data_IF_987707135678
#
_entry.id   IF_987707135678
#
_cell.length_a   1.000
_cell.length_b   1.000
_cell.length_c   1.000
_cell.angle_alpha   90.00
_cell.angle_beta   90.00
_cell.angle_gamma   90.00
#
_symmetry.space_group_name_H-M   'P 1'
#
loop_
_entity.id
_entity.type
_entity.pdbx_description
1 polymer ?
#
# COMPACT_ATOMS: atom_id res chain seq x y z
N UNK A 1 26.84 90.62 32.51
CA UNK A 1 26.86 89.92 31.19
C UNK A 1 27.28 88.57 31.83
N UNK A 2 26.00 87.69 31.66
CA UNK A 2 26.17 86.34 31.46
C UNK A 2 24.89 85.73 30.99
N UNK A 3 24.69 85.75 30.02
CA UNK A 3 23.09 85.32 29.39
C UNK A 3 23.24 83.20 29.77
N UNK A 4 21.83 83.23 30.82
CA UNK A 4 21.45 81.70 31.01
C UNK A 4 20.43 81.13 29.88
N UNK A 5 20.66 80.40 29.21
CA UNK A 5 20.43 79.79 28.09
C UNK A 5 19.10 78.75 28.81
N UNK A 6 18.27 78.47 28.51
CA UNK A 6 17.03 77.49 29.71
C UNK A 6 17.15 76.48 28.30
N UNK A 7 17.63 75.30 28.81
CA UNK A 7 16.66 74.25 28.07
C UNK A 7 15.93 73.64 28.64
N UNK A 8 14.74 73.18 27.35
CA UNK A 8 13.18 73.01 27.64
C UNK A 8 13.83 71.55 27.42
N UNK A 9 13.34 70.19 28.29
CA UNK A 9 13.60 69.01 27.58
C UNK A 9 12.08 68.44 27.69
N UNK A 10 11.94 68.59 26.32
CA UNK A 10 10.17 67.99 26.19
C UNK A 10 10.54 66.61 25.96
N UNK A 11 10.04 65.95 27.33
CA UNK A 11 9.61 64.31 26.88
C UNK A 11 8.25 63.60 25.72
N UNK A 12 8.88 63.42 24.95
CA UNK A 12 7.48 63.07 23.87
C UNK A 12 6.99 61.17 24.35
N UNK A 13 6.39 61.27 25.38
CA UNK A 13 5.86 60.09 25.61
C UNK A 13 5.48 59.00 24.73
N UNK A 14 6.20 58.30 23.80
CA UNK A 14 5.61 57.46 22.87
C UNK A 14 4.68 56.13 23.46
N UNK A 15 3.52 56.07 23.35
CA UNK A 15 2.60 55.65 23.91
C UNK A 15 2.80 54.18 22.73
N UNK A 16 3.45 52.83 22.64
CA UNK A 16 3.37 52.00 21.65
C UNK A 16 2.37 51.30 22.12
N UNK A 17 1.00 51.60 21.65
CA UNK A 17 -0.29 50.58 21.39
C UNK A 17 0.64 49.60 20.37
N UNK A 18 0.25 48.27 21.25
CA UNK A 18 0.82 47.13 20.71
C UNK A 18 -0.73 47.03 20.20
N UNK A 19 -0.93 46.93 19.38
CA UNK A 19 -2.19 46.38 18.60
C UNK A 19 -1.76 45.06 18.43
N UNK A 20 -2.32 44.29 19.06
CA UNK A 20 -2.87 42.51 19.17
C UNK A 20 -3.50 42.22 18.39
N UNK A 21 -3.19 42.61 16.84
CA UNK A 21 -4.13 42.00 16.09
C UNK A 21 -3.87 40.24 16.28
N UNK A 22 -4.92 40.05 16.79
CA UNK A 22 -4.75 38.54 16.70
C UNK A 22 -6.11 38.08 15.83
N UNK A 23 -5.52 38.10 14.39
CA UNK A 23 -6.32 37.84 13.34
C UNK A 23 -7.83 36.77 13.89
N UNK A 24 -8.75 37.49 13.99
CA UNK A 24 -9.97 36.52 14.43
C UNK A 24 -10.36 35.75 13.06
N UNK A 25 -9.33 34.60 13.13
CA UNK A 25 -9.78 33.46 12.31
C UNK A 25 -11.52 33.84 11.73
N UNK A 26 -11.72 34.50 10.68
CA UNK A 26 -13.60 34.62 10.06
C UNK A 26 -13.71 32.50 9.82
N UNK A 27 -14.09 32.59 10.78
CA UNK A 27 -15.07 30.92 10.71
C UNK A 27 -15.92 31.12 9.26
N UNK A 28 -14.80 30.53 8.68
CA UNK A 28 -15.36 30.23 7.11
C UNK A 28 -16.67 29.24 6.82
N UNK A 29 -17.39 29.69 6.15
CA UNK A 29 -18.74 28.49 5.94
C UNK A 29 -18.10 27.16 5.59
N UNK A 30 -18.40 25.71 5.92
CA UNK A 30 -18.06 24.81 5.43
C UNK A 30 -18.67 24.41 3.78
N UNK A 31 -19.32 24.98 3.74
CA UNK A 31 -19.65 24.91 1.96
C UNK A 31 -19.10 26.26 1.12
N UNK A 32 -18.24 25.93 0.70
CA UNK A 32 -17.58 26.73 -0.48
C UNK A 32 -18.32 26.56 -2.07
N UNK A 33 -19.01 27.53 -2.15
CA UNK A 33 -20.07 28.08 -3.27
C UNK A 33 -19.03 28.45 -4.14
N UNK A 34 -17.98 28.63 -4.58
CA UNK A 34 -17.37 28.26 -5.51
C UNK A 34 -17.27 27.10 -6.50
N UNK A 35 -17.50 25.58 -5.58
CA UNK A 35 -17.55 24.44 -5.84
C UNK A 35 -19.19 23.95 -6.46
N UNK A 36 -19.87 25.00 -6.50
CA UNK A 36 -21.57 24.64 -6.95
C UNK A 36 -20.95 25.23 -8.69
N UNK A 37 -21.71 24.32 -9.36
CA UNK A 37 -22.42 24.85 -10.46
C UNK A 37 -24.00 25.24 -10.95
N UNK A 38 -24.23 26.74 -10.78
CA UNK A 38 -25.44 27.24 -10.45
C UNK A 38 -25.70 27.51 -11.82
N UNK A 39 -25.50 27.04 -13.10
CA UNK A 39 -26.08 27.09 -14.39
C UNK A 39 -26.88 25.63 -14.84
N UNK A 40 -26.57 24.68 -13.79
CA UNK A 40 -27.41 23.18 -13.44
C UNK A 40 -28.83 23.70 -12.40
N UNK A 41 -29.59 22.73 -13.00
CA UNK A 41 -30.92 23.03 -11.97
C UNK A 41 -30.32 21.61 -10.96
N UNK A 42 -30.39 21.83 -9.20
CA UNK A 42 -30.31 21.03 -8.21
C UNK A 42 -31.23 19.77 -8.56
N UNK A 43 -31.99 19.83 -9.15
CA UNK A 43 -33.72 18.79 -9.57
C UNK A 43 -33.24 18.25 -10.53
N UNK A 44 -32.61 18.59 -11.98
CA UNK A 44 -32.18 17.56 -12.69
C UNK A 44 -30.61 16.53 -12.96
N UNK A 45 -30.03 17.52 -11.86
CA UNK A 45 -28.44 17.05 -11.81
C UNK A 45 -27.78 17.65 -10.18
N UNK A 46 -28.31 17.07 -9.00
CA UNK A 46 -27.93 17.51 -7.77
C UNK A 46 -26.19 17.44 -7.73
N UNK A 47 -25.36 16.19 -8.32
CA UNK A 47 -23.92 15.97 -8.55
C UNK A 47 -23.27 17.10 -9.07
N UNK A 48 -23.64 16.92 -10.31
CA UNK A 48 -23.40 18.60 -11.09
C UNK A 48 -23.44 20.05 -10.61
N UNK A 49 -24.47 20.41 -10.00
CA UNK A 49 -25.05 21.61 -9.46
C UNK A 49 -23.90 21.49 -8.31
N UNK A 50 -23.64 20.46 -7.08
CA UNK A 50 -22.84 20.36 -5.99
C UNK A 50 -21.24 20.74 -6.08
N UNK A 51 -21.03 19.71 -7.28
CA UNK A 51 -19.78 19.55 -7.14
C UNK A 51 -18.74 20.31 -8.50
N UNK A 52 -19.65 20.65 -9.78
CA UNK A 52 -19.38 20.96 -11.17
C UNK A 52 -18.49 22.42 -11.00
N UNK A 53 -18.66 23.12 -9.77
CA UNK A 53 -17.53 24.19 -9.74
C UNK A 53 -15.86 23.73 -9.47
N UNK A 54 -16.24 22.59 -7.97
CA UNK A 54 -14.71 22.11 -8.06
C UNK A 54 -14.34 20.69 -9.05
N UNK A 55 -15.08 20.51 -9.49
CA UNK A 55 -14.74 19.73 -11.16
C UNK A 55 -13.62 20.74 -11.79
N UNK A 56 -14.51 21.69 -12.02
CA UNK A 56 -13.84 22.86 -13.17
C UNK A 56 -12.58 23.33 -12.89
N UNK A 57 -12.49 23.17 -11.37
CA UNK A 57 -11.22 23.66 -10.85
C UNK A 57 -10.05 23.16 -10.50
N UNK A 58 -10.49 21.53 -10.51
CA UNK A 58 -9.52 20.34 -9.78
C UNK A 58 -10.18 19.14 -11.49
N UNK A 59 -9.21 19.52 -12.90
CA UNK A 59 -9.61 19.04 -13.51
C UNK A 59 -8.66 17.36 -13.47
N UNK A 60 -9.11 16.44 -14.10
CA UNK A 60 -8.70 15.42 -14.06
C UNK A 60 -7.28 15.14 -14.28
N UNK A 61 -6.60 14.75 -14.05
CA UNK A 61 -5.09 14.52 -14.83
C UNK A 61 -4.52 13.15 -15.17
N UNK A 62 -3.64 12.97 -15.83
CA UNK A 62 -3.75 11.26 -16.75
C UNK A 62 -2.91 10.16 -15.21
N UNK A 63 -2.57 10.92 -14.18
CA UNK A 63 -1.99 10.53 -12.86
C UNK A 63 -3.11 9.84 -12.37
N UNK A 64 -4.45 9.99 -12.59
CA UNK A 64 -5.42 9.17 -11.76
C UNK A 64 -6.06 9.15 -12.71
N UNK A 65 -6.98 7.91 -11.99
CA UNK A 65 -8.83 7.11 -12.72
C UNK A 65 -9.67 7.62 -12.66
N UNK A 66 -9.33 8.68 -11.36
CA UNK A 66 -10.65 9.57 -10.48
C UNK A 66 -9.98 10.66 -9.93
N UNK A 67 -10.57 11.66 -9.33
CA UNK A 67 -9.80 12.67 -8.90
C UNK A 67 -11.06 13.37 -8.10
N UNK A 68 -10.57 13.47 -6.47
CA UNK A 68 -11.62 13.83 -5.65
C UNK A 68 -11.19 14.79 -4.88
N UNK A 69 -11.80 15.33 -3.46
CA UNK A 69 -10.82 16.00 -2.63
C UNK A 69 -9.99 15.36 -1.62
N UNK A 70 -10.24 14.26 -1.54
CA UNK A 70 -9.08 13.35 -0.98
C UNK A 70 -7.73 12.96 -1.60
N UNK A 71 -7.92 13.10 -3.21
CA UNK A 71 -6.49 12.74 -3.90
C UNK A 71 -6.44 14.46 -3.90
N UNK A 72 -7.31 15.51 -3.68
CA UNK A 72 -6.39 16.62 -3.34
C UNK A 72 -5.76 16.74 -2.40
N UNK A 73 -6.02 16.55 -1.32
CA UNK A 73 -6.20 16.61 0.02
C UNK A 73 -4.67 15.90 -0.03
N UNK A 74 -4.56 14.46 -0.57
CA UNK A 74 -3.24 13.68 -0.64
C UNK A 74 -2.25 14.30 -1.73
N UNK A 75 -2.54 14.72 -2.65
CA UNK A 75 -1.14 15.68 -3.11
C UNK A 75 -0.60 17.09 -2.22
N UNK A 76 -1.60 17.41 -1.61
CA UNK A 76 -1.32 18.49 -0.54
C UNK A 76 -0.11 18.07 0.26
N UNK A 77 -0.63 16.93 0.47
CA UNK A 77 0.29 15.82 2.23
C UNK A 77 2.04 15.85 1.02
N UNK A 78 1.73 15.19 0.05
CA UNK A 78 2.60 15.01 -0.70
C UNK A 78 3.87 16.11 -1.37
N UNK A 79 3.26 16.96 -1.44
CA UNK A 79 4.44 18.31 -1.14
C UNK A 79 4.64 18.78 -0.36
N UNK A 80 4.21 18.54 0.73
CA UNK A 80 4.56 18.64 2.03
C UNK A 80 5.62 17.73 2.52
N UNK A 81 5.47 16.73 1.95
CA UNK A 81 6.19 15.62 2.39
C UNK A 81 7.34 15.69 1.93
N UNK A 82 7.13 16.33 0.19
CA UNK A 82 8.61 16.36 -0.68
C UNK A 82 9.64 17.44 0.32
N UNK A 83 8.66 18.35 0.36
CA UNK A 83 9.43 19.76 1.30
C UNK A 83 10.11 19.29 2.46
N UNK A 84 9.49 18.50 3.08
CA UNK A 84 9.73 17.67 4.06
C UNK A 84 11.60 16.55 4.08
N UNK A 85 11.46 16.09 3.21
CA UNK A 85 12.29 15.45 2.79
C UNK A 85 13.63 15.53 2.49
N UNK A 86 13.42 16.33 0.99
CA UNK A 86 14.19 16.97 0.51
C UNK A 86 15.21 18.03 1.15
N UNK A 87 14.50 18.98 2.23
CA UNK A 87 15.38 19.62 3.14
C UNK A 87 16.05 18.43 4.19
N UNK A 88 15.55 17.48 4.37
CA UNK A 88 16.59 16.59 5.46
C UNK A 88 17.54 15.82 4.13
N UNK A 89 17.22 15.42 2.82
CA UNK A 89 18.26 14.74 2.17
C UNK A 89 19.59 15.67 1.68
N UNK A 90 19.25 17.06 1.63
CA UNK A 90 19.88 18.10 1.02
C UNK A 90 21.34 18.32 2.28
N UNK A 91 21.05 17.80 3.41
CA UNK A 91 22.29 18.34 4.79
C UNK A 91 22.44 16.29 4.97
N UNK A 92 23.71 16.99 5.45
CA UNK A 92 24.71 15.97 6.60
C UNK A 92 23.74 15.52 7.47
N UNK A 93 23.24 14.59 8.08
CA UNK A 93 23.43 14.26 9.69
C UNK A 93 23.91 13.37 10.50
N UNK A 94 23.89 13.44 11.73
CA UNK A 94 25.13 11.87 11.80
C UNK A 94 24.81 10.57 11.89
N UNK A 95 25.70 9.80 11.53
CA UNK A 95 25.26 8.46 10.68
C UNK A 95 24.42 7.86 11.65
N UNK A 96 23.45 7.01 10.96
CA UNK A 96 22.75 5.97 11.06
C UNK A 96 21.64 6.58 12.52
N UNK A 97 21.17 7.66 12.15
CA UNK A 97 19.91 8.96 12.64
C UNK A 97 19.09 8.86 11.76
N UNK A 98 17.86 9.18 11.96
CA UNK A 98 16.51 8.87 11.41
C UNK A 98 16.55 10.24 10.36
N UNK A 99 17.11 11.14 10.57
CA UNK A 99 17.24 12.31 9.40
C UNK A 99 18.38 11.44 7.95
N UNK A 100 19.56 11.23 8.47
CA UNK A 100 19.99 10.11 7.30
C UNK A 100 19.58 9.17 6.88
N UNK A 101 19.20 7.88 7.86
CA UNK A 101 18.28 6.88 6.45
C UNK A 101 16.95 7.68 6.15
N UNK A 102 15.87 8.76 6.20
CA UNK A 102 15.43 9.31 5.03
C UNK A 102 16.17 10.06 4.07
N UNK A 103 17.14 10.50 4.48
CA UNK A 103 18.06 10.98 3.11
C UNK A 103 18.67 9.99 2.19
N UNK A 104 18.86 9.39 3.15
CA UNK A 104 19.67 8.06 2.22
C UNK A 104 18.58 7.17 0.97
N UNK A 105 17.58 6.75 1.92
CA UNK A 105 16.37 6.36 1.01
C UNK A 105 15.85 6.79 -0.28
N UNK A 106 15.77 8.51 0.34
CA UNK A 106 15.25 9.51 -1.11
C UNK A 106 16.36 9.17 -1.86
N UNK A 107 17.23 9.67 -1.53
CA UNK A 107 18.94 9.97 -2.53
C UNK A 107 18.56 8.32 -3.25
N UNK A 108 18.64 7.61 -2.98
CA UNK A 108 18.70 6.08 -3.23
C UNK A 108 17.76 5.78 -4.39
N UNK A 109 16.31 6.49 -4.14
CA UNK A 109 15.27 6.19 -5.04
C UNK A 109 15.02 7.47 -6.01
N UNK A 110 16.04 8.14 -5.99
CA UNK A 110 16.32 9.05 -7.16
C UNK A 110 16.96 8.83 -7.78
N UNK A 111 18.55 8.40 -7.74
CA UNK A 111 19.50 7.87 -8.24
C UNK A 111 18.87 7.18 -9.34
N UNK A 112 18.32 7.29 -10.26
CA UNK A 112 17.95 6.35 -11.85
C UNK A 112 19.15 5.76 -12.27
N UNK A 113 20.33 6.45 -12.62
CA UNK A 113 21.37 5.93 -13.32
C UNK A 113 21.74 4.84 -12.88
N UNK A 114 22.56 4.64 -11.20
CA UNK A 114 22.93 2.97 -10.96
C UNK A 114 21.37 2.25 -10.78
N UNK A 115 19.90 2.45 -10.40
CA UNK A 115 19.13 1.80 -10.59
C UNK A 115 18.92 1.12 -12.40
N UNK A 116 19.39 2.19 -12.97
CA UNK A 116 19.51 1.43 -14.98
C UNK A 116 20.41 0.38 -14.72
N UNK A 117 21.38 0.61 -14.25
CA UNK A 117 22.78 -0.15 -14.23
C UNK A 117 22.91 -1.06 -13.65
N UNK A 118 21.72 -1.31 -12.24
CA UNK A 118 21.56 -2.69 -12.07
C UNK A 118 20.38 -3.76 -12.03
N UNK A 119 19.85 -3.03 -13.32
CA UNK A 119 18.87 -4.03 -13.97
C UNK A 119 17.61 -4.78 -12.89
N UNK A 120 18.21 -5.96 -12.69
CA UNK A 120 17.76 -7.19 -12.40
C UNK A 120 18.39 -7.68 -11.51
N UNK A 121 19.79 -7.03 -11.13
CA UNK A 121 20.84 -7.37 -9.95
C UNK A 121 20.09 -7.85 -8.98
N UNK A 122 19.36 -7.11 -7.92
CA UNK A 122 18.83 -6.93 -6.48
C UNK A 122 18.21 -7.70 -6.34
N UNK A 123 16.75 -8.89 -7.38
CA UNK A 123 16.74 -9.67 -7.38
C UNK A 123 17.25 -11.10 -7.57
N UNK A 124 18.19 -10.90 -8.65
CA UNK A 124 18.92 -11.87 -9.24
C UNK A 124 19.02 -13.23 -8.02
N UNK A 125 19.61 -13.31 -6.71
CA UNK A 125 20.11 -14.34 -5.62
C UNK A 125 18.94 -14.97 -5.08
N UNK A 126 17.52 -14.41 -5.25
CA UNK A 126 16.41 -14.93 -5.06
C UNK A 126 15.99 -15.67 -6.21
N UNK A 127 16.24 -15.66 -6.90
CA UNK A 127 15.70 -16.12 -8.52
C UNK A 127 16.13 -17.53 -9.15
N UNK A 128 17.90 -17.22 -8.19
CA UNK A 128 18.54 -18.34 -8.38
C UNK A 128 17.99 -19.41 -7.24
N UNK A 129 18.15 -19.05 -6.25
CA UNK A 129 17.38 -19.80 -5.05
C UNK A 129 15.92 -20.36 -5.51
N UNK A 130 14.86 -19.84 -6.08
CA UNK A 130 14.09 -20.23 -6.71
C UNK A 130 14.15 -21.50 -7.86
N UNK A 131 15.05 -21.50 -8.71
CA UNK A 131 15.52 -22.09 -9.92
C UNK A 131 15.94 -23.05 -9.49
N UNK A 132 16.93 -23.23 -8.36
CA UNK A 132 17.75 -24.35 -7.79
C UNK A 132 16.63 -25.21 -7.18
N UNK A 133 15.88 -25.07 -7.03
CA UNK A 133 14.64 -26.07 -6.45
C UNK A 133 14.29 -27.32 -7.26
N UNK A 134 14.56 -28.62 -6.62
CA UNK A 134 14.57 -30.00 -7.04
C UNK A 134 12.90 -30.38 -7.10
N UNK A 135 12.79 -30.31 -6.24
CA UNK A 135 11.12 -31.00 -5.81
C UNK A 135 10.53 -30.18 -5.21
N UNK A 136 9.37 -30.62 -5.00
CA UNK A 136 7.58 -29.33 -4.18
C UNK A 136 7.89 -29.75 -2.53
N UNK A 137 8.93 -30.34 -1.83
CA UNK A 137 9.20 -30.54 -0.64
C UNK A 137 9.88 -29.34 -0.20
N UNK A 138 10.58 -28.59 -1.05
CA UNK A 138 11.74 -27.61 -1.30
C UNK A 138 11.02 -26.05 -0.76
N UNK A 139 9.22 -26.36 -1.24
CA UNK A 139 8.66 -25.57 -1.49
C UNK A 139 8.45 -25.13 0.21
N UNK A 140 8.07 -25.70 1.62
CA UNK A 140 7.68 -24.94 2.61
C UNK A 140 8.98 -23.93 2.83
N UNK A 141 10.41 -24.58 2.63
CA UNK A 141 11.55 -23.21 2.75
C UNK A 141 11.48 -22.01 2.33
N UNK A 142 10.99 -22.18 0.70
CA UNK A 142 11.14 -21.48 0.08
C UNK A 142 9.66 -20.27 0.26
N UNK A 143 9.21 -20.87 0.54
CA UNK A 143 7.50 -19.83 0.78
C UNK A 143 8.16 -19.34 1.93
N UNK A 144 9.13 -19.44 3.30
CA UNK A 144 9.50 -19.08 4.29
C UNK A 144 10.54 -17.93 4.01
N UNK A 145 11.19 -18.45 3.14
CA UNK A 145 12.11 -17.54 2.82
C UNK A 145 11.53 -16.14 2.06
N UNK A 146 10.71 -16.22 0.93
CA UNK A 146 9.81 -15.02 0.55
C UNK A 146 9.32 -14.24 1.76
N UNK A 147 8.41 -14.90 2.51
CA UNK A 147 7.78 -14.54 3.79
C UNK A 147 8.62 -13.30 4.31
N UNK A 148 9.84 -13.86 4.58
CA UNK A 148 10.85 -13.05 5.59
C UNK A 148 11.39 -11.92 4.65
N UNK A 149 11.31 -11.76 3.14
CA UNK A 149 11.81 -10.86 2.35
C UNK A 149 10.45 -10.10 1.91
N UNK A 150 9.26 -10.27 2.64
CA UNK A 150 8.17 -9.51 2.44
C UNK A 150 7.48 -10.02 0.77
N UNK A 151 7.48 -11.12 0.14
CA UNK A 151 7.34 -11.53 -0.41
C UNK A 151 6.20 -12.36 -0.47
N UNK A 152 4.70 -12.04 -0.46
CA UNK A 152 3.85 -13.00 -0.04
C UNK A 152 3.50 -13.81 -1.31
N UNK A 153 3.31 -15.19 -1.19
CA UNK A 153 2.84 -16.30 -2.23
C UNK A 153 2.12 -16.79 -1.80
N UNK A 154 0.57 -18.04 -2.84
CA UNK A 154 -0.07 -18.49 -2.30
C UNK A 154 -1.16 -18.45 -0.90
N UNK A 155 -0.56 -18.02 0.48
CA UNK A 155 -0.87 -17.28 1.38
C UNK A 155 -0.40 -16.40 2.04
N UNK A 156 -0.73 -15.69 2.92
CA UNK A 156 -0.42 -14.53 4.24
C UNK A 156 -0.43 -14.98 5.21
N UNK A 157 0.57 -14.99 5.98
CA UNK A 157 0.47 -14.84 7.97
C UNK A 157 0.33 -13.49 8.72
N UNK A 158 -0.06 -13.48 9.08
CA UNK A 158 -0.33 -12.03 9.98
C UNK A 158 -0.96 -12.27 11.57
N UNK A 159 -0.53 -11.31 12.36
CA UNK A 159 -0.73 -11.06 13.35
C UNK A 159 -2.45 -10.25 13.58
N UNK A 160 -3.63 -10.48 14.31
CA UNK A 160 -4.61 -9.77 14.55
C UNK A 160 -5.47 -9.96 15.49
N UNK A 161 -6.00 -9.32 15.97
CA UNK A 161 -7.27 -9.27 17.41
C UNK A 161 -7.74 -11.14 17.21
N UNK A 162 -8.21 -11.34 17.91
CA UNK A 162 -8.82 -13.10 18.42
C UNK A 162 -10.33 -12.30 18.42
N UNK A 163 -11.31 -12.51 17.28
CA UNK A 163 -12.64 -11.96 17.53
C UNK A 163 -13.26 -12.41 18.40
N UNK A 164 -12.84 -13.73 19.81
CA UNK A 164 -13.89 -14.67 20.52
C UNK A 164 -13.07 -14.05 21.79
N UNK A 165 -12.00 -12.89 21.55
CA UNK A 165 -11.61 -12.49 22.68
C UNK A 165 -10.13 -11.28 22.40
N UNK A 166 -10.69 -9.79 21.96
CA UNK A 166 -10.01 -9.37 21.57
C UNK A 166 -9.05 -8.33 22.63
N UNK A 167 -8.24 -8.94 24.03
CA UNK A 167 -7.23 -8.94 24.22
C UNK A 167 -6.22 -9.89 23.94
N UNK A 168 -6.38 -10.64 23.19
CA UNK A 168 -5.31 -11.08 22.74
C UNK A 168 -5.16 -11.22 21.13
N UNK A 169 -3.88 -11.19 20.41
CA UNK A 169 -3.59 -11.36 19.15
C UNK A 169 -3.42 -12.63 19.00
N UNK A 170 -3.95 -13.34 18.19
CA UNK A 170 -3.20 -14.49 16.91
C UNK A 170 -3.06 -14.47 15.62
N UNK A 171 -2.02 -15.36 15.65
CA UNK A 171 -2.14 -15.72 14.03
C UNK A 171 -3.39 -15.92 13.08
N UNK A 172 -3.14 -15.10 11.93
CA UNK A 172 -3.89 -15.57 10.72
C UNK A 172 -3.33 -16.16 9.77
N UNK A 173 -3.81 -17.15 8.84
CA UNK A 173 -3.79 -17.50 7.60
C UNK A 173 -4.46 -17.01 6.35
N UNK A 174 -4.25 -16.36 5.82
CA UNK A 174 -5.51 -15.81 4.94
C UNK A 174 -5.16 -16.16 3.48
N UNK A 175 -6.14 -15.57 2.21
CA UNK A 175 -5.79 -16.35 0.59
C UNK A 175 -4.87 -15.13 0.07
N UNK A 176 -4.17 -15.02 -0.41
CA UNK A 176 -3.34 -14.27 -1.29
C UNK A 176 -2.81 -14.94 -2.58
N UNK A 177 -2.19 -14.20 -3.25
CA UNK A 177 -0.99 -14.85 -4.29
C UNK A 177 -1.84 -14.53 -5.60
N UNK A 178 -2.84 -13.88 -5.87
CA UNK A 178 -3.25 -13.73 -7.26
C UNK A 178 -3.01 -12.27 -7.67
N UNK A 179 -2.29 -12.57 -8.75
CA UNK A 179 -1.49 -11.40 -9.34
C UNK A 179 -2.40 -9.74 -10.23
N UNK A 180 -3.47 -10.73 -10.76
CA UNK A 180 -4.44 -9.09 -10.90
C UNK A 180 -5.75 -9.09 -9.59
N UNK A 181 -5.54 -9.52 -8.56
CA UNK A 181 -6.16 -9.64 -6.97
C UNK A 181 -7.11 -9.67 -7.15
N UNK A 182 -8.80 -9.41 -7.63
CA UNK A 182 -9.90 -10.07 -7.40
C UNK A 182 -10.26 -11.65 -8.29
N UNK A 183 -10.62 -12.32 -7.74
CA UNK A 183 -10.96 -13.89 -8.46
C UNK A 183 -11.90 -13.69 -9.76
N UNK A 184 -12.52 -12.74 -9.40
CA UNK A 184 -13.59 -12.40 -10.70
C UNK A 184 -12.22 -12.02 -12.15
N UNK A 185 -11.80 -11.34 -11.98
CA UNK A 185 -10.98 -10.96 -12.81
C UNK A 185 -10.38 -12.59 -13.47
N UNK A 186 -10.06 -13.42 -12.98
CA UNK A 186 -9.57 -14.77 -13.76
C UNK A 186 -10.98 -15.58 -14.17
N UNK A 187 -11.80 -15.23 -13.59
CA UNK A 187 -13.30 -16.16 -13.66
C UNK A 187 -14.58 -15.81 -14.76
N UNK A 188 -14.31 -14.64 -14.79
CA UNK A 188 -15.56 -14.10 -15.51
C UNK A 188 -15.21 -13.83 -17.00
N UNK A 189 -16.20 -13.85 -18.29
CA UNK A 189 -15.74 -13.86 -19.52
C UNK A 189 -15.46 -12.20 -19.96
N UNK A 190 -16.00 -11.38 -19.43
CA UNK A 190 -15.91 -9.79 -19.47
C UNK A 190 -14.62 -9.50 -19.56
N UNK A 191 -13.79 -10.08 -18.63
CA UNK A 191 -12.24 -9.83 -18.25
C UNK A 191 -10.82 -10.15 -18.60
N UNK A 192 -11.55 -11.23 -20.31
CA UNK A 192 -10.57 -12.13 -20.96
C UNK A 192 -9.46 -10.83 -21.36
N UNK A 193 -10.02 -9.66 -21.82
CA UNK A 193 -8.66 -8.97 -22.33
C UNK A 193 -7.87 -8.29 -21.20
N UNK A 194 -8.27 -8.32 -20.17
CA UNK A 194 -7.26 -7.87 -19.02
C UNK A 194 -6.37 -8.93 -18.49
N UNK A 195 -6.94 -10.31 -18.69
CA UNK A 195 -5.84 -11.79 -18.38
C UNK A 195 -5.17 -11.96 -19.98
N UNK A 196 -5.63 -11.34 -21.08
CA UNK A 196 -4.73 -11.20 -22.20
C UNK A 196 -3.39 -10.44 -22.00
N UNK A 197 -3.72 -9.40 -21.43
CA UNK A 197 -2.72 -8.00 -20.95
C UNK A 197 -2.22 -8.54 -19.78
N UNK A 198 -2.57 -9.06 -18.89
CA UNK A 198 -2.00 -10.25 -18.04
C UNK A 198 -0.03 -10.69 -18.17
N UNK A 199 -1.34 -12.00 -19.15
CA UNK A 199 0.43 -12.83 -19.99
C UNK A 199 1.21 -11.89 -20.23
N UNK A 200 0.94 -10.72 -21.10
CA UNK A 200 2.03 -9.65 -21.65
C UNK A 200 2.96 -9.59 -20.58
N UNK A 201 2.15 -9.19 -19.43
CA UNK A 201 3.14 -8.46 -18.26
C UNK A 201 4.08 -9.75 -17.29
N UNK A 202 3.20 -10.82 -17.63
CA UNK A 202 4.19 -11.81 -17.57
C UNK A 202 4.93 -11.99 -18.03
N UNK A 203 5.18 -12.99 -19.03
CA UNK A 203 6.34 -12.51 -20.35
C UNK A 203 7.21 -11.86 -19.82
N UNK A 204 6.99 -10.49 -20.09
CA UNK A 204 7.99 -9.32 -20.30
C UNK A 204 8.65 -9.11 -19.15
N UNK A 205 8.06 -9.59 -18.04
CA UNK A 205 8.73 -10.07 -16.44
C UNK A 205 9.71 -11.07 -16.22
N UNK A 206 9.67 -12.07 -16.75
CA UNK A 206 10.59 -13.42 -17.22
C UNK A 206 11.56 -12.57 -18.11
N UNK A 207 11.23 -11.90 -18.99
CA UNK A 207 12.61 -11.63 -19.82
C UNK A 207 13.18 -10.74 -19.08
N UNK A 208 12.64 -9.35 -18.83
CA UNK A 208 13.69 -8.58 -18.27
C UNK A 208 14.41 -9.00 -16.89
N UNK A 209 13.91 -9.67 -16.10
CA UNK A 209 14.56 -10.48 -14.68
C UNK A 209 15.44 -11.43 -15.33
N UNK A 210 15.28 -11.84 -16.16
CA UNK A 210 16.49 -13.08 -16.96
C UNK A 210 16.18 -14.57 -16.54
N UNK A 211 14.84 -14.24 -15.56
CA UNK A 211 14.72 -15.74 -15.38
C UNK A 211 14.58 -17.17 -16.19
N UNK A 212 14.30 -16.29 -17.28
CA UNK A 212 13.78 -17.82 -18.57
C UNK A 212 15.08 -18.13 -18.74
N UNK A 213 16.09 -17.66 -18.91
CA UNK A 213 17.69 -18.16 -18.87
C UNK A 213 18.30 -19.00 -17.78
N UNK A 214 17.70 -18.79 -16.57
CA UNK A 214 18.01 -19.73 -15.28
C UNK A 214 17.26 -21.13 -15.52
N UNK A 215 15.86 -20.75 -16.11
CA UNK A 215 15.06 -21.94 -15.76
C UNK A 215 14.37 -22.45 -16.90
N UNK A 216 14.39 -21.69 -17.45
CA UNK A 216 13.57 -21.73 -18.68
C UNK A 216 14.24 -22.26 -20.04
N UNK A 217 13.62 -23.21 -21.37
CA UNK A 217 14.43 -22.75 -22.76
C UNK A 217 13.94 -21.34 -23.14
N UNK A 218 14.89 -20.77 -23.84
CA UNK A 218 14.63 -19.38 -24.84
C UNK A 218 13.37 -19.76 -25.32
N UNK A 219 12.51 -18.90 -25.80
CA UNK A 219 10.97 -18.55 -27.09
C UNK A 219 10.16 -19.64 -25.84
N UNK A 220 10.34 -20.08 -24.51
CA UNK A 220 8.97 -20.38 -23.88
C UNK A 220 8.30 -19.80 -22.96
N UNK A 221 8.80 -18.38 -22.27
CA UNK A 221 8.36 -17.21 -21.93
C UNK A 221 6.69 -16.95 -21.70
N UNK A 222 6.24 -16.66 -22.61
CA UNK A 222 4.34 -16.91 -22.98
C UNK A 222 3.82 -18.24 -22.77
N UNK A 223 4.39 -19.02 -22.88
CA UNK A 223 3.62 -20.32 -22.46
C UNK A 223 4.10 -20.51 -21.07
N UNK A 224 5.22 -20.34 -20.84
CA UNK A 224 5.29 -20.01 -18.78
C UNK A 224 4.38 -18.97 -18.58
N UNK A 225 4.42 -18.26 -19.19
CA UNK A 225 3.05 -17.04 -18.37
C UNK A 225 1.97 -17.65 -18.73
N UNK A 226 1.27 -18.37 -19.83
CA UNK A 226 0.35 -18.95 -19.50
C UNK A 226 -0.37 -20.23 -18.52
N UNK A 227 0.72 -20.67 -18.42
CA UNK A 227 0.83 -21.77 -17.36
C UNK A 227 0.75 -21.35 -15.89
N UNK A 228 1.63 -19.78 -15.44
CA UNK A 228 0.95 -19.85 -14.31
C UNK A 228 0.05 -19.04 -14.33
N UNK A 229 -0.55 -18.06 -15.55
CA UNK A 229 -2.62 -17.60 -15.20
C UNK A 229 -3.21 -18.97 -15.13
N UNK A 230 -2.83 -20.28 -15.16
CA UNK A 230 -3.69 -21.17 -15.23
C UNK A 230 -3.46 -21.29 -14.18
N UNK A 231 -2.46 -21.58 -13.55
CA UNK A 231 -2.29 -21.95 -12.12
C UNK A 231 -3.08 -21.02 -11.07
N UNK A 232 -2.90 -19.75 -11.42
CA UNK A 232 -3.76 -18.31 -10.41
C UNK A 232 -5.39 -18.73 -10.83
N UNK A 233 -5.55 -19.39 -11.64
CA UNK A 233 -7.27 -19.31 -12.56
C UNK A 233 -7.92 -20.48 -11.53
N UNK A 234 -6.87 -21.55 -11.14
CA UNK A 234 -7.42 -22.62 -10.41
C UNK A 234 -6.90 -22.23 -8.91
N UNK A 235 -6.35 -21.89 -8.53
CA UNK A 235 -6.52 -20.61 -7.18
C UNK A 235 -7.67 -19.90 -7.30
N UNK A 236 -8.16 -19.30 -8.46
CA UNK A 236 -9.25 -18.07 -7.76
C UNK A 236 -10.66 -19.15 -7.92
N UNK A 237 -10.41 -19.79 -8.42
CA UNK A 237 -11.78 -21.07 -8.14
C UNK A 237 -12.32 -21.33 -7.13
N UNK A 238 -11.13 -21.74 -6.01
CA UNK A 238 -11.23 -22.02 -4.79
C UNK A 238 -10.87 -20.76 -3.47
N UNK A 239 -11.07 -19.49 -4.16
CA UNK A 239 -11.05 -18.62 -3.82
C UNK A 239 -12.42 -18.42 -2.58
N UNK A 240 -12.14 -18.02 -1.74
CA UNK A 240 -13.64 -17.05 -1.10
C UNK A 240 -13.81 -15.92 -1.57
N UNK A 241 -15.17 -15.64 -2.36
CA UNK A 241 -15.85 -14.76 -2.72
C UNK A 241 -15.79 -13.51 -1.75
N UNK A 242 -15.65 -11.91 -2.46
CA UNK A 242 -15.37 -10.72 -1.80
C UNK A 242 -16.61 -10.29 -0.81
N UNK A 243 -17.54 -10.72 -1.03
CA UNK A 243 -19.06 -10.54 0.03
C UNK A 243 -18.49 -11.71 1.20
N UNK A 244 -18.51 -12.87 0.76
CA UNK A 244 -18.21 -13.69 2.02
C UNK A 244 -16.96 -13.24 2.78
N UNK A 245 -16.05 -12.80 2.01
CA UNK A 245 -14.96 -12.08 3.27
C UNK A 245 -15.13 -11.27 4.33
N UNK A 246 -16.20 -10.67 3.95
CA UNK A 246 -16.69 -9.84 4.84
C UNK A 246 -17.47 -9.98 5.98
N UNK A 247 -17.50 -11.61 6.08
CA UNK A 247 -18.58 -11.99 7.23
C UNK A 247 -17.74 -12.92 7.92
N UNK A 248 -17.83 -12.14 9.17
CA UNK A 248 -16.51 -12.65 10.45
C UNK A 248 -16.89 -14.20 10.58
N UNK A 249 -17.96 -14.56 10.63
CA UNK A 249 -18.47 -15.83 10.96
C UNK A 249 -17.99 -17.20 10.04
N UNK A 250 -17.81 -16.15 8.52
CA UNK A 250 -17.16 -17.01 7.52
C UNK A 250 -15.80 -17.52 7.87
N UNK A 251 -14.98 -16.20 7.89
CA UNK A 251 -13.76 -16.02 8.24
C UNK A 251 -12.66 -16.22 9.26
N UNK A 252 -13.85 -16.56 10.21
CA UNK A 252 -13.27 -17.22 11.59
C UNK A 252 -13.02 -18.69 11.71
N UNK A 253 -12.21 -19.49 11.84
CA UNK A 253 -12.23 -20.26 11.79
C UNK A 253 -10.73 -21.00 12.36
N UNK A 254 -10.64 -21.08 13.75
CA UNK A 254 -9.93 -21.28 14.98
C UNK A 254 -9.31 -22.87 15.12
N UNK A 255 -8.35 -23.43 14.52
CA UNK A 255 -7.83 -24.38 14.61
C UNK A 255 -6.44 -24.58 15.03
N UNK A 256 -6.28 -26.16 15.10
CA UNK A 256 -4.56 -26.57 15.40
C UNK A 256 -3.88 -26.20 14.47
N UNK A 257 -2.72 -26.04 14.33
CA UNK A 257 -1.58 -26.37 13.67
C UNK A 257 -1.58 -27.94 13.00
N UNK A 258 -1.81 -28.81 13.88
CA UNK A 258 -2.03 -29.88 13.52
C UNK A 258 -3.11 -30.00 13.03
N UNK A 259 -4.47 -29.35 12.89
CA UNK A 259 -5.57 -29.84 11.39
C UNK A 259 -5.17 -28.99 11.16
N UNK A 260 -4.53 -28.24 10.68
CA UNK A 260 -3.71 -26.71 9.51
C UNK A 260 -2.56 -28.57 8.72
N UNK A 261 -2.10 -29.03 9.12
CA UNK A 261 -1.47 -29.94 8.83
C UNK A 261 -2.09 -31.05 8.01
N UNK A 262 -3.10 -31.69 8.67
CA UNK A 262 -4.44 -32.50 7.85
C UNK A 262 -4.65 -31.64 6.62
N UNK A 263 -5.15 -30.32 6.47
CA UNK A 263 -5.99 -30.06 5.28
C UNK A 263 -5.04 -29.64 4.09
N UNK A 264 -3.48 -29.34 4.51
CA UNK A 264 -2.44 -28.83 3.49
C UNK A 264 -0.99 -29.71 3.75
N UNK A 265 -1.29 -31.03 3.33
CA UNK A 265 -0.02 -31.68 3.72
C UNK A 265 0.99 -31.43 2.81
N UNK A 266 0.63 -30.74 1.59
CA UNK A 266 2.26 -30.11 0.74
C UNK A 266 2.86 -29.43 1.64
N UNK A 267 2.69 -28.71 2.23
CA UNK A 267 3.32 -27.56 3.17
C UNK A 267 3.63 -28.38 4.60
N UNK A 268 4.80 -28.45 5.07
CA UNK A 268 5.22 -29.03 6.30
C UNK A 268 4.75 -27.84 7.46
N UNK A 269 3.71 -27.58 7.69
CA UNK A 269 2.84 -26.34 8.72
C UNK A 269 4.24 -26.32 9.92
N UNK A 270 4.61 -26.68 10.62
CA UNK A 270 5.55 -27.24 11.53
C UNK A 270 6.85 -26.17 11.25
N UNK A 271 7.43 -26.69 10.07
CA UNK A 271 8.95 -26.03 9.44
C UNK A 271 8.48 -24.92 9.01
N UNK A 272 7.64 -24.09 8.39
CA UNK A 272 6.94 -23.27 7.80
C UNK A 272 6.82 -22.04 9.12
N UNK A 273 5.85 -22.34 9.95
CA UNK A 273 5.78 -21.36 11.57
C UNK A 273 7.26 -21.11 11.95
N UNK A 274 8.27 -22.36 11.97
CA UNK A 274 9.82 -21.84 12.89
C UNK A 274 10.51 -21.32 12.26
N UNK A 275 10.37 -21.28 10.59
CA UNK A 275 11.35 -20.68 9.80
C UNK A 275 10.68 -19.03 9.71
N UNK A 276 9.57 -18.90 10.07
CA UNK A 276 9.30 -17.08 10.37
C UNK A 276 9.39 -16.71 11.38
N UNK A 277 9.98 -17.86 12.45
CA UNK A 277 9.84 -17.17 14.11
C UNK A 277 8.58 -17.41 14.81
N UNK A 278 7.84 -18.04 14.14
CA UNK A 278 6.44 -18.32 14.94
C UNK A 278 6.72 -20.25 15.76
N UNK A 279 7.67 -19.95 16.24
CA UNK A 279 8.10 -21.60 16.18
C UNK A 279 6.91 -22.33 17.69
N UNK A 280 6.46 -21.30 18.63
CA UNK A 280 5.41 -21.85 19.75
C UNK A 280 3.74 -21.57 19.59
N UNK A 281 3.53 -21.39 18.23
CA UNK A 281 2.52 -21.37 17.82
C UNK A 281 2.10 -23.16 17.81
N UNK A 282 0.52 -23.08 18.28
CA UNK A 282 0.01 -24.36 18.67
C UNK A 282 -1.27 -24.25 17.96
N UNK A 283 -1.72 -23.08 17.55
CA UNK A 283 -3.17 -22.91 17.05
C UNK A 283 -3.13 -21.25 16.45
N UNK A 284 -3.81 -21.32 15.15
CA UNK A 284 -4.24 -20.11 14.71
C UNK A 284 -6.13 -20.07 13.79
N UNK A 285 -6.15 -18.68 13.69
CA UNK A 285 -7.37 -18.57 12.67
C UNK A 285 -6.95 -18.67 11.28
N UNK A 286 -7.52 -19.77 10.43
CA UNK A 286 -7.45 -20.26 9.35
C UNK A 286 -8.43 -19.46 8.17
N UNK A 287 -8.82 -18.59 7.76
CA UNK A 287 -9.69 -17.50 7.43
C UNK A 287 -10.52 -18.28 5.94
N UNK A 288 -9.68 -19.14 5.15
CA UNK A 288 -10.54 -19.55 4.40
C UNK A 288 -10.01 -21.27 4.32
N UNK A 289 -10.43 -22.15 5.17
CA UNK A 289 -9.94 -23.36 4.86
C UNK A 289 -10.29 -24.13 3.97
N UNK A 290 -11.15 -23.65 3.19
CA UNK A 290 -11.85 -24.55 1.69
C UNK A 290 -10.73 -24.21 0.44
N UNK A 291 -10.33 -23.12 0.73
CA UNK A 291 -8.88 -22.46 -0.37
C UNK A 291 -7.97 -23.18 0.11
N UNK A 292 -7.71 -23.41 1.13
CA UNK A 292 -6.44 -24.23 1.51
C UNK A 292 -6.28 -25.97 1.62
N UNK A 293 -7.47 -26.42 1.38
CA UNK A 293 -7.80 -27.93 1.20
C UNK A 293 -7.80 -27.81 -0.98
N UNK A 294 -8.14 -26.35 -1.28
CA UNK A 294 -8.34 -26.42 -2.90
C UNK A 294 -6.91 -26.38 -3.15
N UNK A 295 -5.69 -25.44 -2.75
CA UNK A 295 -4.51 -25.22 -2.79
C UNK A 295 -4.06 -26.22 -2.59
N UNK A 296 -4.03 -27.34 -1.78
CA UNK A 296 -3.33 -28.51 -1.43
C UNK A 296 -3.25 -29.57 -3.05
N UNK A 297 -4.48 -29.48 -3.38
CA UNK A 297 -4.87 -30.09 -4.60
C UNK A 297 -4.30 -29.30 -5.43
N UNK A 298 -4.12 -28.36 -5.78
CA UNK A 298 -3.09 -27.85 -7.23
C UNK A 298 -1.65 -27.63 -6.87
N UNK A 299 -1.01 -27.97 -5.60
CA UNK A 299 -0.13 -28.04 -5.21
C UNK A 299 0.68 -29.12 -5.81
N UNK A 300 -0.32 -30.41 -5.60
CA UNK A 300 0.11 -31.64 -5.86
C UNK A 300 -0.42 -31.84 -7.16
N UNK A 301 -1.03 -30.93 -7.56
CA UNK A 301 -1.48 -31.57 -9.42
C UNK A 301 -0.32 -30.47 -10.40
N UNK A 302 0.17 -29.43 -9.91
CA UNK A 302 1.18 -28.73 -10.79
C UNK A 302 2.33 -29.09 -11.01
N UNK A 303 3.21 -29.06 -12.03
CA UNK A 303 4.48 -28.95 -12.52
C UNK A 303 5.20 -27.93 -11.59
N UNK A 304 6.10 -28.50 -11.41
CA UNK A 304 7.47 -27.97 -10.67
C UNK A 304 7.61 -26.78 -10.98
N UNK A 305 7.69 -26.75 -12.61
CA UNK A 305 8.40 -25.47 -13.38
C UNK A 305 7.60 -24.08 -13.41
N UNK A 306 6.33 -24.63 -13.08
CA UNK A 306 5.25 -23.64 -13.31
C UNK A 306 5.00 -22.68 -11.86
N UNK A 307 5.11 -24.01 -10.54
CA UNK A 307 5.29 -23.24 -9.25
C UNK A 307 6.65 -22.51 -8.90
N UNK A 308 7.67 -22.80 -9.67
CA UNK A 308 9.17 -21.86 -9.72
C UNK A 308 8.65 -20.83 -10.47
N UNK A 309 8.33 -20.46 -11.25
CA UNK A 309 7.72 -19.55 -12.07
C UNK A 309 6.74 -18.79 -11.55
N UNK A 310 6.02 -19.11 -10.88
CA UNK A 310 4.89 -18.31 -10.27
C UNK A 310 5.78 -17.80 -9.16
N UNK A 311 6.37 -18.02 -8.62
CA UNK A 311 7.07 -17.56 -7.21
C UNK A 311 8.44 -16.35 -7.53
N UNK A 312 8.82 -16.98 -8.75
CA UNK A 312 9.85 -15.76 -9.80
C UNK A 312 9.01 -14.74 -9.76
N UNK A 313 7.88 -14.63 -10.71
CA UNK A 313 7.09 -13.68 -10.91
C UNK A 313 6.62 -12.75 -9.75
N UNK A 314 6.20 -13.68 -8.58
CA UNK A 314 5.60 -12.76 -7.35
C UNK A 314 7.05 -11.80 -6.74
N UNK A 315 8.62 -12.27 -7.53
CA UNK A 315 9.26 -11.58 -6.56
C UNK A 315 9.72 -10.27 -7.30
N UNK A 316 9.52 -10.78 -8.88
CA UNK A 316 9.87 -9.44 -9.52
C UNK A 316 8.98 -8.39 -10.02
N UNK A 317 7.50 -8.87 -9.38
CA UNK A 317 6.37 -8.26 -9.45
C UNK A 317 6.47 -6.90 -8.52
N UNK A 318 6.41 -7.42 -7.84
CA UNK A 318 6.69 -6.89 -5.85
C UNK A 318 8.33 -5.79 -5.81
N UNK A 319 9.41 -6.31 -6.89
CA UNK A 319 10.20 -5.53 -6.79
C UNK A 319 9.96 -4.81 -8.27
N UNK A 320 9.28 -4.61 -9.05
CA UNK A 320 9.42 -4.13 -10.21
C UNK A 320 9.07 -2.32 -10.23
N UNK A 321 8.67 -2.27 -8.76
CA UNK A 321 8.41 -0.56 -8.62
C UNK A 321 9.86 0.27 -8.41
N UNK A 322 10.51 -0.78 -7.96
CA UNK A 322 12.27 -0.27 -7.49
C UNK A 322 13.18 -0.42 -8.30
N UNK A 323 12.99 -1.49 -9.44
CA UNK A 323 14.11 -1.67 -10.06
C UNK A 323 14.60 -0.77 -11.08
N UNK A 324 14.95 -1.08 -12.66
CA UNK A 324 15.10 -0.23 -13.88
C UNK A 324 13.94 0.46 -14.39
N UNK A 325 13.73 1.40 -15.65
CA UNK A 325 12.91 1.93 -15.91
C UNK A 325 11.77 1.18 -16.97
N UNK A 326 12.00 0.10 -17.12
CA UNK A 326 11.99 -1.13 -18.13
C UNK A 326 10.84 -2.13 -17.40
N UNK A 327 11.42 -2.26 -15.59
CA UNK A 327 10.39 -3.13 -14.68
C UNK A 327 9.42 -2.04 -14.91
N UNK A 328 9.58 -1.18 -13.90
CA UNK A 328 8.65 -0.21 -13.63
C UNK A 328 7.37 0.74 -14.83
N UNK A 329 8.28 0.62 -16.13
CA UNK A 329 7.46 1.06 -16.90
C UNK A 329 6.26 -0.25 -17.17
N UNK A 330 6.88 -1.28 -17.35
CA UNK A 330 6.16 -2.74 -17.72
C UNK A 330 4.79 -2.96 -16.64
N UNK A 331 5.13 -2.86 -15.22
CA UNK A 331 4.68 -2.88 -14.63
C UNK A 331 3.41 -1.40 -14.29
N UNK A 332 4.00 -0.59 -14.55
CA UNK A 332 2.50 0.47 -15.05
C UNK A 332 1.84 0.72 -15.95
N UNK A 333 2.30 -0.18 -17.31
CA UNK A 333 1.48 -0.53 -18.55
C UNK A 333 0.21 -1.71 -17.78
N UNK A 334 0.35 -2.22 -16.81
CA UNK A 334 -0.88 -3.59 -16.91
C UNK A 334 -1.45 -2.77 -15.80
N UNK A 335 -0.55 -2.76 -14.17
CA UNK A 335 -1.46 -1.53 -13.25
C UNK A 335 -2.04 -0.68 -13.13
N UNK A 336 -1.07 0.26 -14.15
CA UNK A 336 -1.40 1.72 -13.82
C UNK A 336 -2.66 2.14 -15.13
N UNK A 337 -2.29 1.43 -16.29
CA UNK A 337 -3.13 1.67 -17.25
C UNK A 337 -4.37 0.60 -18.04
N UNK A 338 -4.13 -0.51 -18.06
CA UNK A 338 -4.80 -1.74 -18.19
C UNK A 338 -5.73 -1.67 -17.14
N UNK A 339 -5.07 -1.86 -15.94
CA UNK A 339 -6.43 -2.33 -14.72
C UNK A 339 -6.78 -1.20 -13.87
N UNK A 340 -6.24 -0.11 -13.72
CA UNK A 340 -6.80 1.67 -13.18
C UNK A 340 -7.40 2.38 -13.95
N UNK A 341 -7.11 2.19 -15.63
CA UNK A 341 -7.34 3.39 -16.32
C UNK A 341 -6.57 4.27 -16.28
N UNK A 342 -5.78 4.93 -15.70
CA UNK A 342 -4.57 5.61 -15.76
C UNK A 342 -3.57 6.01 -16.89
N UNK A 343 -3.89 7.38 -17.70
CA UNK A 343 -2.77 7.64 -18.82
C UNK A 343 -1.63 7.91 -18.83
N UNK A 344 -1.31 8.27 -18.00
CA UNK A 344 0.44 8.87 -16.60
C UNK A 344 0.94 7.82 -16.21
N UNK A 345 1.97 7.80 -15.52
CA UNK A 345 2.93 7.60 -14.55
C UNK A 345 3.08 8.67 -13.32
N UNK A 346 2.69 8.60 -12.56
CA UNK A 346 3.30 9.76 -11.41
C UNK A 346 4.84 10.14 -11.45
N UNK A 347 5.29 11.04 -11.88
CA UNK A 347 6.73 11.86 -11.77
C UNK A 347 7.57 10.78 -10.76
N UNK A 348 9.09 10.86 -10.77
CA UNK A 348 9.70 9.88 -9.77
C UNK A 348 9.70 10.10 -8.35
N UNK A 349 9.82 11.53 -8.55
CA UNK A 349 9.27 12.16 -7.31
C UNK A 349 8.67 12.02 -6.36
N UNK A 350 7.54 11.80 -6.65
CA UNK A 350 6.27 11.45 -5.85
C UNK A 350 6.03 9.78 -5.67
N UNK A 351 6.67 9.10 -6.67
CA UNK A 351 7.00 7.42 -6.28
C UNK A 351 7.81 7.35 -5.01
N UNK A 352 8.79 8.32 -5.23
CA UNK A 352 9.83 8.05 -4.02
C UNK A 352 9.85 8.31 -2.77
N UNK A 353 8.91 9.81 -2.76
CA UNK A 353 8.07 10.36 -1.41
C UNK A 353 7.47 9.67 -0.99
N UNK A 354 6.57 7.96 -1.72
CA UNK A 354 5.48 7.30 -1.79
C UNK A 354 6.11 6.36 -0.66
N UNK A 355 7.56 5.73 -1.00
CA UNK A 355 8.26 4.90 -1.00
C UNK A 355 8.72 5.40 1.00
N UNK A 356 9.56 6.51 0.29
CA UNK A 356 10.24 6.88 1.81
C UNK A 356 8.83 6.79 3.04
N UNK A 357 7.74 7.02 2.70
CA UNK A 357 6.33 7.49 3.57
C UNK A 357 6.18 6.38 3.71
N UNK A 358 6.14 5.05 2.83
CA UNK A 358 6.19 3.49 3.46
C UNK A 358 6.70 3.05 4.21
N UNK A 359 7.97 3.04 3.54
CA UNK A 359 9.29 2.67 4.74
C UNK A 359 9.33 3.29 5.53
N UNK A 360 9.57 4.41 6.45
CA UNK A 360 9.59 4.74 7.32
C UNK A 360 8.72 6.33 7.87
N UNK A 361 7.85 6.16 7.59
CA UNK A 361 6.39 6.54 7.38
C UNK A 361 6.40 7.00 9.13
N UNK A 362 6.22 6.08 10.18
CA UNK A 362 6.43 6.88 11.40
C UNK A 362 7.59 8.16 11.64
N UNK A 363 8.97 7.68 11.09
CA UNK A 363 9.62 8.75 11.24
C UNK A 363 9.57 9.77 10.88
N UNK A 364 8.93 9.70 9.80
CA UNK A 364 8.67 11.28 8.71
C UNK A 364 7.77 11.70 9.64
N UNK A 365 6.86 11.12 9.88
CA UNK A 365 5.26 11.54 10.85
C UNK A 365 5.57 12.53 12.15
N UNK A 366 6.79 11.95 12.77
CA UNK A 366 7.25 12.78 13.83
C UNK A 366 7.72 14.04 13.20
N UNK A 367 8.53 13.92 12.10
CA UNK A 367 8.79 15.84 12.15
C UNK A 367 8.08 16.43 10.87
N UNK A 368 6.85 15.72 10.37
CA UNK A 368 5.97 16.27 10.22
C UNK A 368 4.52 17.37 10.97
N UNK A 369 4.55 16.13 12.08
CA UNK A 369 3.64 16.43 13.20
C UNK A 369 4.65 18.17 13.81
N UNK A 370 6.12 18.47 13.85
CA UNK A 370 6.59 19.18 14.58
C UNK A 370 6.34 20.45 13.40
N UNK A 371 6.51 20.33 12.28
CA UNK A 371 6.05 21.01 11.25
C UNK A 371 5.18 22.10 10.42
N UNK A 372 3.75 20.68 11.06
CA UNK A 372 2.65 21.18 9.89
C UNK A 372 1.73 20.76 10.88
N UNK A 373 1.73 20.23 12.43
CA UNK A 373 0.63 19.81 13.20
C UNK A 373 0.42 20.36 14.46
N UNK A 374 0.14 21.43 14.66
CA UNK A 374 0.35 22.08 15.98
C UNK A 374 -0.71 21.55 17.09
N UNK A 375 -0.45 21.62 17.81
CA UNK A 375 -0.50 21.33 19.11
C UNK A 375 -2.15 21.47 19.29
N UNK A 376 -2.63 23.07 19.06
CA UNK A 376 -4.08 23.46 18.96
C UNK A 376 -4.63 22.65 18.00
N UNK A 377 -3.92 21.94 16.86
CA UNK A 377 -4.85 21.07 15.84
C UNK A 377 -5.21 19.76 16.22
N UNK A 378 -4.22 19.09 17.46
CA UNK A 378 -4.75 17.98 18.68
C UNK A 378 -5.18 17.85 19.37
N UNK A 379 -5.47 18.99 20.36
CA UNK A 379 -6.83 19.21 20.86
C UNK A 379 -7.98 19.52 20.14
N UNK A 380 -7.95 20.30 18.94
CA UNK A 380 -8.93 19.99 18.26
C UNK A 380 -9.83 18.65 18.00
N UNK A 381 -8.98 18.09 17.77
CA UNK A 381 -9.50 17.17 16.93
C UNK A 381 -9.71 15.86 18.05
N UNK A 382 -9.29 15.80 19.19
CA UNK A 382 -9.39 14.71 20.33
C UNK A 382 -10.63 15.40 20.50
N UNK A 383 -11.32 16.48 20.69
CA UNK A 383 -12.54 17.04 21.09
C UNK A 383 -13.16 16.31 20.34
N UNK A 384 -13.16 16.56 19.32
CA UNK A 384 -13.78 16.15 18.20
C UNK A 384 -14.34 14.43 18.81
N UNK A 385 -13.08 13.78 18.61
CA UNK A 385 -13.54 12.25 18.55
C UNK A 385 -14.17 12.36 19.90
N UNK A 386 -13.74 12.53 21.31
CA UNK A 386 -14.30 12.82 22.58
C UNK A 386 -16.28 13.02 22.25
N UNK A 387 -16.33 13.84 21.51
CA UNK A 387 -17.98 14.43 21.06
C UNK A 387 -18.36 13.10 20.20
N UNK A 388 -17.64 12.66 19.56
CA UNK A 388 -18.05 11.24 18.69
C UNK A 388 -18.25 10.25 19.56
N UNK A 389 -17.46 10.13 20.12
CA UNK A 389 -17.44 8.70 20.95
C UNK A 389 -19.00 8.90 21.94
N UNK A 390 -19.04 9.85 22.71
CA UNK A 390 -20.25 10.35 24.03
C UNK A 390 -21.91 10.09 22.66
N UNK A 391 -21.65 10.70 21.08
CA UNK A 391 -22.69 10.85 20.12
C UNK A 391 -23.11 8.97 19.84
N UNK A 392 -21.81 8.61 19.82
CA UNK A 392 -21.93 6.97 19.41
C UNK A 392 -22.80 5.67 20.80
N UNK A 393 -22.04 6.38 21.91
CA UNK A 393 -22.80 6.03 23.34
C UNK A 393 -24.56 6.15 23.37
N UNK A 394 -24.70 7.24 23.11
CA UNK A 394 -26.24 8.04 22.96
C UNK A 394 -26.86 6.34 22.08
N UNK A 395 -26.30 6.68 20.59
CA UNK A 395 -26.73 5.70 19.59
C UNK A 395 -26.88 4.37 20.22
N UNK A 396 -26.08 3.63 20.49
CA UNK A 396 -25.87 2.58 21.05
C UNK A 396 -27.01 2.33 22.05
N UNK A 397 -27.57 3.07 23.01
CA UNK A 397 -27.87 3.08 24.37
C UNK A 397 -29.55 3.30 24.00
N UNK A 398 -29.59 3.73 22.50
CA UNK A 398 -30.98 3.51 21.84
C UNK A 398 -31.10 2.56 20.91
N UNK A 399 -30.08 1.82 20.80
CA UNK A 399 -30.09 0.50 19.43
C UNK A 399 -31.01 -0.65 20.19
N UNK A 400 -32.09 -0.87 19.62
CA UNK A 400 -33.27 -2.08 19.71
C UNK A 400 -32.95 -3.47 19.20
N UNK A 401 -31.67 -3.41 17.78
CA UNK A 401 -31.40 -4.91 17.65
C UNK A 401 -30.17 -5.10 17.85
N UNK A 402 -29.31 -4.74 18.49
CA UNK A 402 -28.13 -4.65 19.33
C UNK A 402 -28.27 -4.96 20.67
N UNK A 403 -27.77 -6.46 21.31
CA UNK A 403 -27.79 -6.70 22.59
C UNK A 403 -26.47 -6.52 23.45
#
# INVERSE_FOLDING_TARGET
>A
MKRSTLFILGSILITMTACNNKEKSTLQSGINKSFLDETVSPAQDFYQYACGGWMKQHPLTGEYARYGSFDKLGEDNQKQLKDLITGIAAKKHDKESIPQKIGDLYNMGMDSATLEKQGATPVQAQLQSIADMKNIKELTNMLAELYLKGTGAFFSVFAEANPANSNMNIAWLWQTGLGIGDRDYYLEKETQPIRDQYVVLLTKMLQLSGYNKMSLSEGKEENMAKAVLALETEMAKVFMDKNDLRDPHKTYNYMSTEDLQKIIPAVDVKTYFKNIGLQTIDSLNVGQPDYVKGLNKILQSTDLQTVKAYLALQVVNDAAPYLSNDFVQTNFDFYGKTLSGKTEMKPRWKRVVLTVDGCLGEAVGQMYVEKYFPAEAKERMLKLVDNLKEALGERIAQNTWMT
#
